data_IF_401643827296
#
_entry.id   IF_401643827296
#
_cell.length_a   1.000
_cell.length_b   1.000
_cell.length_c   1.000
_cell.angle_alpha   90.00
_cell.angle_beta   90.00
_cell.angle_gamma   90.00
#
_symmetry.space_group_name_H-M   'P 1'
#
loop_
_entity.id
_entity.type
_entity.pdbx_description
1 polymer ?
#
# COMPACT_ATOMS: atom_id res chain seq x y z
N UNK A 1 -6.76 -11.17 6.30
CA UNK A 1 -5.62 -11.45 4.84
C UNK A 1 -6.77 -10.64 3.54
N UNK A 2 -7.40 -11.45 3.24
CA UNK A 2 -7.60 -11.54 1.64
C UNK A 2 -8.50 -9.72 1.38
N UNK A 3 -9.22 -9.24 2.35
CA UNK A 3 -9.75 -7.54 2.24
C UNK A 3 -8.42 -6.64 2.61
N UNK A 4 -7.37 -6.92 3.00
CA UNK A 4 -6.53 -6.29 2.44
C UNK A 4 -6.01 -5.81 1.04
N UNK A 5 -5.75 -7.00 0.49
CA UNK A 5 -5.29 -7.39 -1.17
C UNK A 5 -6.23 -6.64 -1.96
N UNK A 6 -7.71 -6.60 -1.57
CA UNK A 6 -8.71 -6.17 -2.22
C UNK A 6 -8.56 -3.91 -2.09
N UNK A 7 -8.13 -3.58 -0.97
CA UNK A 7 -8.01 -2.53 -0.34
C UNK A 7 -6.83 -1.93 -1.13
N UNK A 8 -5.28 -2.58 -1.12
CA UNK A 8 -4.34 -2.79 -1.38
C UNK A 8 -4.32 -2.03 -2.93
N UNK A 9 -5.28 -2.40 -4.15
CA UNK A 9 -5.84 -2.34 -5.64
C UNK A 9 -6.20 -1.01 -5.40
N UNK A 10 -7.56 -0.96 -4.93
CA UNK A 10 -8.65 0.73 -5.13
C UNK A 10 -7.39 1.79 -4.28
N UNK A 11 -7.04 1.54 -2.89
CA UNK A 11 -6.05 2.32 -2.42
C UNK A 11 -5.61 2.16 -1.65
N UNK A 12 -4.23 1.57 -2.39
CA UNK A 12 -3.08 1.11 -1.91
C UNK A 12 -2.58 1.64 -0.45
N UNK A 13 -2.39 3.38 -0.47
CA UNK A 13 -1.59 3.81 1.21
C UNK A 13 -2.29 3.32 2.06
N UNK A 14 -3.99 3.37 1.78
CA UNK A 14 -4.55 3.05 3.12
C UNK A 14 -4.98 1.77 3.52
N UNK A 15 -4.37 0.38 2.56
CA UNK A 15 -3.97 -0.73 2.93
C UNK A 15 -3.08 -1.01 3.66
N UNK A 16 -1.54 -0.04 3.18
CA UNK A 16 -0.37 -0.13 3.63
C UNK A 16 -0.17 0.62 5.29
N UNK A 17 -1.38 1.43 5.45
CA UNK A 17 -1.33 2.76 6.81
C UNK A 17 -1.88 1.84 7.38
N UNK A 18 -3.21 0.93 7.40
CA UNK A 18 -3.98 -0.28 8.27
C UNK A 18 -3.03 -1.21 8.62
N UNK A 19 -2.25 -1.88 7.72
CA UNK A 19 -1.32 -3.18 7.73
C UNK A 19 0.03 -2.73 8.57
N UNK A 20 0.55 -1.54 8.84
CA UNK A 20 2.05 -0.52 9.21
C UNK A 20 1.68 0.40 10.57
N UNK A 21 0.65 0.43 10.92
CA UNK A 21 -0.21 1.62 12.03
C UNK A 21 0.67 3.08 11.32
N UNK A 22 0.65 3.35 10.13
CA UNK A 22 1.03 4.37 9.30
C UNK A 22 2.15 4.76 9.55
N UNK A 23 3.03 3.92 9.99
CA UNK A 23 4.67 3.79 9.71
C UNK A 23 5.05 4.61 8.47
N UNK A 24 6.32 4.70 8.53
CA UNK A 24 7.35 4.94 7.47
C UNK A 24 6.99 4.54 5.52
N UNK A 25 6.90 3.34 5.47
CA UNK A 25 6.14 2.88 4.13
C UNK A 25 4.76 3.08 3.73
N UNK A 26 4.05 3.86 4.70
CA UNK A 26 2.87 4.31 3.99
C UNK A 26 3.16 5.74 3.60
N UNK A 27 4.13 6.72 3.82
CA UNK A 27 4.20 7.67 3.00
C UNK A 27 4.92 7.62 1.44
N UNK A 28 6.17 6.33 1.69
CA UNK A 28 6.37 5.94 0.19
C UNK A 28 5.73 5.20 -0.82
N UNK A 29 4.28 4.77 0.04
CA UNK A 29 3.55 4.45 -0.91
C UNK A 29 2.48 4.82 -1.42
N UNK A 30 2.42 6.60 -0.34
CA UNK A 30 1.43 7.55 -1.13
C UNK A 30 2.29 8.24 -2.35
N UNK A 31 3.74 8.00 -2.16
CA UNK A 31 4.38 8.43 -3.14
C UNK A 31 4.39 8.09 -4.22
N UNK A 32 4.62 7.20 -3.97
CA UNK A 32 4.76 5.85 -5.48
C UNK A 32 2.95 5.86 -6.51
N UNK A 33 2.45 6.07 -5.60
CA UNK A 33 0.91 6.04 -6.39
C UNK A 33 0.29 7.58 -7.05
N UNK A 34 1.53 8.51 -6.18
CA UNK A 34 0.67 9.59 -6.82
C UNK A 34 1.62 9.75 -8.16
N UNK A 35 3.15 8.95 -8.17
CA UNK A 35 3.98 9.03 -9.79
C UNK A 35 3.36 8.46 -10.54
N UNK A 36 2.50 7.33 -10.07
CA UNK A 36 1.89 6.01 -10.88
C UNK A 36 0.86 5.16 -10.02
N UNK A 37 0.21 4.50 -9.79
CA UNK A 37 -0.91 4.11 -9.31
C UNK A 37 -0.09 2.40 -9.15
N UNK A 38 0.43 2.18 -10.81
CA UNK A 38 1.13 0.82 -10.28
C UNK A 38 2.34 0.60 -9.69
N UNK A 39 3.42 1.36 -9.14
CA UNK A 39 4.23 0.96 -8.22
C UNK A 39 3.84 1.16 -7.04
N UNK A 40 3.01 1.83 -6.21
CA UNK A 40 1.96 1.91 -5.26
C UNK A 40 1.11 0.51 -5.12
N UNK A 41 0.53 0.14 -6.00
CA UNK A 41 0.20 -1.43 -6.10
C UNK A 41 1.39 -2.98 -5.10
N UNK A 42 2.36 -2.79 -6.26
CA UNK A 42 3.33 -3.29 -5.97
C UNK A 42 4.19 -3.43 -4.86
N UNK A 43 4.47 -2.17 -4.55
CA UNK A 43 5.05 -1.85 -2.71
C UNK A 43 3.89 -2.13 -1.88
N UNK A 44 2.39 -1.94 -2.54
CA UNK A 44 1.43 -2.68 -0.90
C UNK A 44 1.70 -3.88 -0.91
N UNK A 45 2.12 -4.60 -2.18
CA UNK A 45 1.98 -6.12 -1.93
C UNK A 45 3.16 -6.64 -1.36
N UNK A 46 4.34 -6.06 -1.74
CA UNK A 46 5.92 -6.67 -1.10
C UNK A 46 5.39 -6.34 0.75
N UNK A 47 4.82 -4.65 1.25
CA UNK A 47 4.72 -4.62 2.45
C UNK A 47 3.51 -6.02 2.59
N UNK A 48 2.51 -6.28 2.77
CA UNK A 48 1.96 -6.30 3.05
C UNK A 48 1.85 -8.23 2.78
N UNK A 49 2.34 -8.78 2.03
CA UNK A 49 3.46 -10.29 1.96
C UNK A 49 4.26 -10.20 3.63
N UNK A 50 4.86 -9.18 3.48
CA UNK A 50 6.19 -9.48 4.25
C UNK A 50 5.36 -9.38 6.10
#
# INVERSE_FOLDING_TARGET
MAVLYILAIILPPLAVGLYTDWDTPTLWNLLFTLIGWLPGVVHAFIVITR
#
